data_IF_328400644752
#
_entry.id   IF_328400644752
#
_cell.length_a   1.000
_cell.length_b   1.000
_cell.length_c   1.000
_cell.angle_alpha   90.00
_cell.angle_beta   90.00
_cell.angle_gamma   90.00
#
_symmetry.space_group_name_H-M   'P 1'
#
loop_
_entity.id
_entity.type
_entity.pdbx_description
1 polymer ?
#
# COMPACT_ATOMS: atom_id res chain seq x y z
N UNK A 1 -24.95 -29.96 7.96
CA UNK A 1 -25.88 -29.34 8.41
C UNK A 1 -25.80 -28.25 9.51
N UNK A 2 -24.71 -27.15 9.40
CA UNK A 2 -24.89 -26.43 8.35
C UNK A 2 -23.34 -25.86 8.02
N UNK A 3 -23.34 -25.79 7.29
CA UNK A 3 -21.86 -25.58 6.16
C UNK A 3 -21.57 -24.20 6.85
N UNK A 4 -20.31 -24.31 7.28
CA UNK A 4 -19.38 -22.92 7.34
C UNK A 4 -19.28 -22.17 6.05
N UNK A 5 -20.32 -21.28 5.66
CA UNK A 5 -20.19 -20.88 4.73
C UNK A 5 -18.68 -19.76 4.24
N UNK A 6 -17.94 -20.71 3.57
CA UNK A 6 -16.55 -19.97 3.19
C UNK A 6 -17.00 -18.91 2.31
N UNK A 7 -17.44 -17.89 2.53
CA UNK A 7 -17.72 -16.19 2.18
C UNK A 7 -16.69 -15.35 2.54
N UNK A 8 -15.55 -15.92 2.34
CA UNK A 8 -14.71 -14.58 2.03
C UNK A 8 -14.89 -13.68 0.95
N UNK A 9 -15.47 -12.61 1.44
CA UNK A 9 -15.60 -11.93 -0.28
C UNK A 9 -14.40 -11.82 -0.81
N UNK A 10 -14.32 -12.29 -2.31
CA UNK A 10 -13.60 -11.97 -2.86
C UNK A 10 -12.12 -11.67 -2.98
N UNK A 11 -11.57 -12.32 -3.19
CA UNK A 11 -9.56 -12.06 -2.92
C UNK A 11 -9.34 -10.23 -3.99
N UNK A 12 -9.43 -9.47 -3.35
CA UNK A 12 -8.50 -8.25 -3.63
C UNK A 12 -7.09 -8.62 -3.10
N UNK A 13 -6.57 -9.23 -3.62
CA UNK A 13 -5.33 -9.64 -3.40
C UNK A 13 -4.04 -8.65 -2.79
N UNK A 14 -4.58 -8.50 -1.52
CA UNK A 14 -3.89 -8.01 -0.60
C UNK A 14 -2.05 -8.44 -1.30
N UNK A 15 -1.33 -6.98 -1.32
CA UNK A 15 -0.35 -7.38 -1.76
C UNK A 15 0.67 -7.77 -0.70
N UNK A 16 0.88 -9.20 -1.52
CA UNK A 16 2.19 -9.83 0.16
C UNK A 16 2.48 -8.86 1.01
N UNK A 17 2.41 -8.85 2.22
CA UNK A 17 3.37 -8.30 3.37
C UNK A 17 4.77 -7.87 3.71
N UNK A 18 5.45 -9.19 2.92
CA UNK A 18 7.05 -8.58 2.49
C UNK A 18 6.99 -7.44 1.31
N UNK A 19 6.13 -7.61 0.35
CA UNK A 19 6.31 -6.44 -0.90
C UNK A 19 5.93 -4.99 0.05
N UNK A 20 4.61 -4.84 0.54
CA UNK A 20 4.78 -3.59 1.11
C UNK A 20 5.81 -3.06 2.09
N UNK A 21 6.44 -3.91 2.73
CA UNK A 21 7.99 -4.01 3.75
C UNK A 21 8.96 -3.08 3.19
N UNK A 22 9.30 -3.88 2.04
CA UNK A 22 10.43 -3.36 1.03
C UNK A 22 10.05 -2.11 0.78
N UNK A 23 9.04 -2.23 0.25
CA UNK A 23 8.28 -0.60 -0.35
C UNK A 23 8.55 0.54 0.49
N UNK A 24 7.89 0.26 1.88
CA UNK A 24 7.94 1.20 2.85
C UNK A 24 9.51 1.13 3.43
N UNK A 25 10.67 0.22 3.36
CA UNK A 25 11.86 0.68 3.57
C UNK A 25 12.59 1.32 2.18
N UNK A 26 12.30 1.23 1.46
CA UNK A 26 12.72 1.98 0.05
C UNK A 26 12.10 3.69 -0.04
N UNK A 27 11.02 3.29 0.47
CA UNK A 27 10.39 5.00 0.35
C UNK A 27 11.05 5.63 1.80
N UNK A 28 11.37 5.05 2.90
CA UNK A 28 12.01 5.81 4.16
C UNK A 28 13.37 5.83 3.42
N UNK A 29 13.94 5.02 2.77
CA UNK A 29 15.45 5.52 2.40
C UNK A 29 15.84 6.10 1.54
N UNK A 30 14.96 6.95 0.99
CA UNK A 30 14.37 8.60 -0.06
C UNK A 30 13.65 9.50 0.60
N UNK A 31 13.32 9.02 2.21
CA UNK A 31 13.10 10.24 2.78
C UNK A 31 11.30 10.52 2.78
N UNK A 32 10.83 9.09 2.52
CA UNK A 32 9.29 9.42 2.26
C UNK A 32 8.80 7.86 3.09
N UNK A 33 7.85 7.92 3.37
CA UNK A 33 6.33 7.27 4.49
C UNK A 33 5.32 6.73 3.49
N UNK A 34 5.46 5.23 3.04
CA UNK A 34 4.36 4.76 2.73
C UNK A 34 3.53 4.40 3.73
N UNK A 35 1.91 4.93 3.68
CA UNK A 35 0.59 4.94 4.03
C UNK A 35 -0.57 4.33 3.11
N UNK A 36 -0.74 3.14 3.95
CA UNK A 36 -2.02 2.48 3.34
C UNK A 36 -3.28 2.47 3.63
N UNK A 37 -4.56 3.25 3.14
CA UNK A 37 -5.68 3.55 3.35
C UNK A 37 -6.87 2.62 3.20
N UNK A 38 -6.80 2.07 4.40
CA UNK A 38 -8.20 0.77 3.95
C UNK A 38 -9.69 1.47 3.72
N UNK A 39 -10.07 2.95 3.76
CA UNK A 39 -11.57 2.82 3.26
C UNK A 39 -11.45 4.32 2.73
N UNK A 40 -12.50 4.50 1.76
CA UNK A 40 -13.51 4.21 1.38
C UNK A 40 -12.57 3.17 -0.04
N UNK A 41 -12.04 3.36 -0.84
CA UNK A 41 -10.91 2.62 -1.19
C UNK A 41 -9.45 2.45 -0.86
N UNK A 42 -8.96 1.17 -1.28
CA UNK A 42 -7.31 0.66 -0.51
C UNK A 42 -6.21 1.71 -1.36
N UNK A 43 -5.80 2.87 -0.87
CA UNK A 43 -5.33 3.91 -1.41
C UNK A 43 -3.48 4.02 -0.75
N UNK A 44 -2.81 3.62 -1.43
CA UNK A 44 -1.85 4.11 -1.15
C UNK A 44 -0.98 5.48 -1.00
N UNK A 45 -0.30 5.93 -0.81
CA UNK A 45 -0.31 6.94 -0.46
C UNK A 45 1.41 7.10 0.45
N UNK A 46 2.52 8.02 -0.90
CA UNK A 46 3.91 8.14 -0.59
C UNK A 46 3.57 9.60 0.50
N UNK A 47 4.04 9.55 2.03
CA UNK A 47 4.13 10.35 2.29
C UNK A 47 5.86 11.18 2.66
N UNK A 48 6.32 12.87 2.09
CA UNK A 48 7.11 13.18 2.66
C UNK A 48 7.85 12.94 4.13
N UNK A 49 8.76 12.35 4.26
CA UNK A 49 8.98 11.97 5.65
C UNK A 49 9.31 13.23 6.56
N UNK A 50 9.82 14.72 5.92
CA UNK A 50 10.21 15.66 6.28
C UNK A 50 8.79 16.67 7.34
N UNK A 51 8.13 16.73 6.18
CA UNK A 51 6.41 17.88 6.20
C UNK A 51 5.49 16.52 6.33
N UNK A 52 5.39 15.35 5.92
CA UNK A 52 4.19 14.72 6.36
C UNK A 52 3.31 14.94 4.71
N UNK A 53 3.46 15.54 3.96
CA UNK A 53 3.07 16.00 3.00
C UNK A 53 2.90 14.52 1.68
N UNK A 54 1.61 14.65 1.23
CA UNK A 54 1.27 13.78 0.36
C UNK A 54 1.64 14.25 -0.88
N UNK A 55 2.74 13.12 -1.27
CA UNK A 55 3.58 13.22 -2.94
C UNK A 55 2.88 12.67 -4.05
N UNK A 56 2.39 11.63 -3.41
CA UNK A 56 1.98 10.46 -4.26
C UNK A 56 0.77 9.67 -3.86
N UNK A 57 -0.50 9.71 -4.42
CA UNK A 57 -1.29 8.47 -4.19
C UNK A 57 -1.56 7.63 -5.13
N UNK A 58 -2.19 6.78 -4.72
CA UNK A 58 -2.93 5.93 -5.71
C UNK A 58 -3.18 4.04 -5.18
N UNK A 59 -4.17 3.92 -6.20
CA UNK A 59 -4.85 2.19 -5.79
C UNK A 59 -3.81 1.35 -6.04
N UNK A 60 -2.79 1.51 -6.63
CA UNK A 60 -1.99 0.63 -7.46
C UNK A 60 0.09 0.47 -6.51
N UNK A 61 0.18 -0.82 -5.41
CA UNK A 61 1.48 -0.97 -4.99
C UNK A 61 2.72 -0.85 -5.90
N UNK A 62 2.77 -1.32 -7.45
CA UNK A 62 3.18 -1.12 -8.70
C UNK A 62 3.51 0.46 -9.01
N UNK A 63 2.56 1.38 -8.83
CA UNK A 63 2.42 2.62 -8.87
C UNK A 63 3.75 3.42 -8.20
N UNK A 64 3.75 2.99 -6.77
CA UNK A 64 5.05 3.43 -5.72
C UNK A 64 6.38 2.66 -6.17
N UNK A 65 6.49 1.21 -6.38
CA UNK A 65 7.39 1.02 -6.69
C UNK A 65 8.09 1.29 -7.89
N UNK A 66 7.31 2.05 -8.80
CA UNK A 66 7.96 2.63 -9.98
C UNK A 66 8.45 3.86 -10.22
N UNK A 67 7.60 4.55 -8.98
CA UNK A 67 7.89 5.84 -8.87
C UNK A 67 9.44 6.25 -7.47
N UNK A 68 9.01 4.90 -6.89
CA UNK A 68 11.28 5.04 -5.79
C UNK A 68 11.99 4.68 -6.80
N UNK A 69 11.65 3.95 -7.65
CA UNK A 69 12.85 3.52 -8.92
C UNK A 69 13.24 4.69 -9.74
N UNK A 70 12.54 5.54 -9.88
CA UNK A 70 12.51 6.96 -10.74
C UNK A 70 13.69 8.10 -10.41
#
# INVERSE_FOLDING_TARGET
MTDHDANVPAAQSDPPVDRIRELAARAEAAGYVLVGSAAPRYEWKLLDSEYREDIFSTTELDRIEQWLDS
#
